data_IF_734018466259
#
_entry.id   IF_734018466259
#
_cell.length_a   1.000
_cell.length_b   1.000
_cell.length_c   1.000
_cell.angle_alpha   90.00
_cell.angle_beta   90.00
_cell.angle_gamma   90.00
#
_symmetry.space_group_name_H-M   'P 1'
#
loop_
_entity.id
_entity.type
_entity.pdbx_description
1 polymer ?
#
# COMPACT_ATOMS: atom_id res chain seq x y z
N UNK A 1 22.16 3.91 3.83
CA UNK A 1 21.82 2.21 4.60
C UNK A 1 21.98 1.42 3.99
N UNK A 2 22.21 -0.13 4.56
CA UNK A 2 21.90 -1.25 4.26
C UNK A 2 20.90 -2.10 4.90
N UNK A 3 20.57 -2.59 3.68
CA UNK A 3 18.99 -3.68 4.29
C UNK A 3 19.30 -5.14 4.79
N UNK A 4 19.31 -5.41 5.74
CA UNK A 4 19.68 -6.79 6.30
C UNK A 4 18.72 -7.31 6.76
N UNK A 5 18.01 -6.85 7.35
CA UNK A 5 16.73 -7.53 8.46
C UNK A 5 15.33 -6.49 8.52
N UNK A 6 14.61 -7.09 8.04
CA UNK A 6 13.04 -6.66 7.89
C UNK A 6 12.02 -7.37 8.77
N UNK A 7 11.09 -6.80 9.60
CA UNK A 7 9.75 -7.04 10.42
C UNK A 7 9.02 -6.53 9.05
N UNK A 8 7.88 -7.40 9.37
CA UNK A 8 6.30 -7.17 8.63
C UNK A 8 5.21 -7.45 9.66
N UNK A 9 4.53 -6.44 10.22
CA UNK A 9 3.50 -6.91 11.42
C UNK A 9 1.99 -6.49 10.74
N UNK A 10 1.54 -7.78 10.73
CA UNK A 10 0.46 -8.20 10.05
C UNK A 10 0.63 -9.48 8.92
N UNK A 11 -0.34 -10.49 9.14
CA UNK A 11 0.45 -11.88 8.00
C UNK A 11 -0.79 -12.06 6.82
N UNK A 12 -1.65 -11.06 6.76
CA UNK A 12 -2.84 -10.99 5.82
C UNK A 12 -2.27 -10.88 4.27
N UNK A 13 -3.00 -10.59 3.15
CA UNK A 13 -2.52 -11.04 1.83
C UNK A 13 -1.49 -10.06 1.63
N UNK A 14 -1.82 -8.63 2.45
CA UNK A 14 -0.24 -7.66 1.73
C UNK A 14 0.64 -7.51 2.52
N UNK A 15 0.59 -8.38 4.02
CA UNK A 15 2.09 -8.94 5.07
C UNK A 15 2.68 -9.60 4.00
N UNK A 16 1.91 -11.01 4.01
CA UNK A 16 2.65 -12.23 3.37
C UNK A 16 3.02 -11.84 1.72
N UNK A 17 2.39 -10.93 1.13
CA UNK A 17 3.00 -10.81 -0.39
C UNK A 17 4.50 -9.73 -0.06
N UNK A 18 4.43 -9.02 1.15
CA UNK A 18 5.52 -8.22 1.56
C UNK A 18 6.73 -9.11 2.28
N UNK A 19 6.69 -9.89 2.83
CA UNK A 19 7.78 -10.39 3.73
C UNK A 19 8.14 -11.51 2.23
N UNK A 20 7.36 -11.85 1.41
CA UNK A 20 7.68 -12.90 0.45
C UNK A 20 8.95 -12.19 -0.69
N UNK A 21 8.31 -10.85 -0.80
CA UNK A 21 9.78 -10.05 -1.75
C UNK A 21 10.57 -9.82 -0.90
N UNK A 22 10.40 -9.28 0.53
CA UNK A 22 12.01 -9.11 1.08
C UNK A 22 12.38 -10.41 0.70
N UNK A 23 12.16 -11.91 1.87
CA UNK A 23 12.98 -12.87 1.59
C UNK A 23 13.90 -13.18 0.11
N UNK A 24 12.84 -13.38 -1.05
CA UNK A 24 13.28 -13.18 -2.13
C UNK A 24 14.66 -12.20 -2.34
N UNK A 25 14.52 -11.14 -1.99
CA UNK A 25 15.74 -10.19 -2.14
C UNK A 25 16.80 -10.87 -1.16
N UNK A 26 17.07 -11.81 -0.25
CA UNK A 26 18.15 -11.90 0.45
C UNK A 26 18.57 -11.69 1.76
N UNK A 27 16.60 -10.44 2.34
CA UNK A 27 16.88 -10.08 3.29
C UNK A 27 16.49 -10.85 4.23
N UNK A 28 16.94 -11.05 5.91
CA UNK A 28 16.19 -11.96 6.88
C UNK A 28 15.00 -11.11 7.27
N UNK A 29 14.00 -11.70 7.01
CA UNK A 29 12.63 -11.38 6.75
C UNK A 29 11.65 -12.29 7.80
N UNK A 30 11.16 -11.24 9.03
CA UNK A 30 10.40 -11.93 10.04
C UNK A 30 8.97 -11.12 9.25
N UNK A 31 7.83 -12.64 9.69
CA UNK A 31 6.59 -12.01 9.15
C UNK A 31 5.70 -12.53 10.78
N UNK A 32 5.01 -10.99 11.01
CA UNK A 32 4.51 -11.23 12.65
C UNK A 32 2.84 -11.00 12.77
N UNK A 33 2.11 -12.03 12.98
CA UNK A 33 0.94 -11.40 13.54
C UNK A 33 0.33 -12.48 14.66
N UNK A 34 -0.34 -11.57 15.39
CA UNK A 34 -1.04 -12.09 16.84
C UNK A 34 -1.60 -13.01 16.90
N UNK A 35 -2.16 -13.28 16.17
CA UNK A 35 -2.96 -14.30 15.25
C UNK A 35 -2.31 -15.74 14.87
N UNK A 36 -1.82 -16.73 15.44
CA UNK A 36 -1.38 -18.06 15.03
C UNK A 36 -2.38 -18.52 13.32
N UNK A 37 -3.35 -18.48 13.79
CA UNK A 37 -3.90 -19.25 11.81
C UNK A 37 -3.70 -17.58 11.17
N UNK A 38 -3.16 -16.49 11.39
CA UNK A 38 -3.31 -15.93 10.55
C UNK A 38 -1.60 -15.76 9.83
N UNK A 39 -0.81 -16.54 10.69
CA UNK A 39 1.02 -16.93 10.41
C UNK A 39 0.43 -18.01 9.14
N UNK A 40 -0.34 -19.27 9.46
CA UNK A 40 -0.11 -20.51 9.10
C UNK A 40 -1.23 -20.35 7.32
N UNK A 41 -1.91 -18.83 7.10
CA UNK A 41 -2.70 -18.67 6.32
C UNK A 41 -1.64 -17.81 5.18
N UNK A 42 -0.88 -16.45 5.94
CA UNK A 42 0.30 -16.36 5.70
C UNK A 42 1.37 -16.78 4.58
N UNK A 43 1.98 -18.32 5.40
CA UNK A 43 2.53 -18.81 4.98
C UNK A 43 2.52 -19.65 4.05
N UNK A 44 1.11 -20.29 3.87
CA UNK A 44 0.35 -21.14 2.99
C UNK A 44 -0.03 -20.08 1.35
N UNK A 45 0.30 -18.57 1.50
CA UNK A 45 -0.22 -17.95 1.00
C UNK A 45 1.08 -17.72 -0.02
N UNK A 46 2.43 -17.72 0.35
CA UNK A 46 3.48 -17.34 -0.12
C UNK A 46 4.15 -19.09 -0.67
N UNK A 47 3.95 -19.55 0.09
CA UNK A 47 4.60 -20.95 -0.68
C UNK A 47 3.40 -21.12 -1.75
N UNK A 48 2.64 -21.06 -1.39
CA UNK A 48 1.33 -21.36 -2.73
C UNK A 48 1.76 -20.88 -4.37
N UNK A 49 2.25 -19.28 -3.55
CA UNK A 49 2.62 -18.73 -5.01
C UNK A 49 3.93 -18.71 -5.18
N UNK A 50 4.99 -19.75 -4.72
CA UNK A 50 6.49 -19.51 -4.75
C UNK A 50 5.84 -21.32 -6.35
N UNK A 51 5.00 -22.04 -5.49
CA UNK A 51 4.69 -22.85 -6.25
C UNK A 51 4.19 -22.95 -7.48
N UNK A 52 3.19 -22.02 -7.50
CA UNK A 52 2.74 -21.37 -8.84
C UNK A 52 3.66 -21.02 -9.76
N UNK A 53 4.70 -20.21 -9.38
CA UNK A 53 6.44 -19.92 -10.09
C UNK A 53 6.84 -20.93 -10.53
N UNK A 54 6.96 -22.14 -9.83
CA UNK A 54 7.71 -23.24 -10.24
C UNK A 54 6.89 -24.11 -11.25
N UNK A 55 5.46 -24.20 -11.39
CA UNK A 55 4.67 -24.42 -12.44
C UNK A 55 4.59 -24.23 -13.18
N UNK A 56 5.14 -22.40 -13.60
CA UNK A 56 5.14 -21.66 -14.70
C UNK A 56 6.18 -21.50 -15.21
N UNK A 57 7.36 -22.59 -14.27
CA UNK A 57 9.01 -21.96 -15.05
C UNK A 57 9.49 -20.62 -14.72
N UNK A 58 8.63 -20.10 -13.82
CA UNK A 58 9.28 -18.63 -13.27
C UNK A 58 9.92 -18.51 -12.35
N UNK A 59 10.25 -19.45 -11.79
CA UNK A 59 10.88 -20.26 -10.21
C UNK A 59 11.32 -21.19 -10.32
N UNK A 60 12.85 -21.37 -9.40
CA UNK A 60 13.12 -22.96 -9.09
C UNK A 60 13.13 -23.83 -8.08
N UNK A 61 13.05 -24.84 -7.76
CA UNK A 61 12.93 -25.38 -6.27
C UNK A 61 13.52 -25.10 -5.30
N UNK A 62 15.40 -24.52 -6.05
CA UNK A 62 16.33 -23.84 -5.34
C UNK A 62 16.05 -23.04 -4.99
N UNK A 63 15.82 -21.76 -5.97
CA UNK A 63 15.41 -20.57 -5.26
C UNK A 63 14.29 -20.42 -4.25
N UNK A 64 13.44 -21.36 -3.92
CA UNK A 64 12.52 -21.53 -3.00
C UNK A 64 12.93 -22.06 -2.08
N UNK A 65 14.16 -22.79 -1.51
CA UNK A 65 14.57 -23.80 -1.16
C UNK A 65 15.48 -22.77 -0.01
N UNK A 66 16.43 -21.35 -1.07
CA UNK A 66 16.97 -20.23 -0.59
C UNK A 66 16.02 -19.11 0.12
N UNK A 67 14.97 -18.64 -0.56
CA UNK A 67 14.26 -17.71 0.12
C UNK A 67 13.25 -18.29 0.92
N UNK A 68 12.94 -19.27 1.54
CA UNK A 68 12.57 -19.83 2.68
C UNK A 68 13.42 -19.88 3.78
N UNK A 69 14.96 -19.82 3.48
CA UNK A 69 15.99 -19.63 4.92
C UNK A 69 16.08 -18.32 5.10
N UNK A 70 15.52 -17.08 4.36
CA UNK A 70 15.37 -15.96 4.90
C UNK A 70 13.63 -15.57 5.55
N UNK A 71 13.05 -16.66 5.82
CA UNK A 71 11.69 -16.30 6.34
C UNK A 71 11.63 -17.07 7.30
N UNK A 72 11.23 -16.10 8.49
CA UNK A 72 10.46 -16.65 9.64
C UNK A 72 9.41 -15.95 9.90
N UNK A 73 8.66 -16.96 10.97
CA UNK A 73 7.27 -16.13 11.46
C UNK A 73 7.48 -16.12 12.99
N UNK A 74 7.00 -15.06 13.58
CA UNK A 74 6.80 -14.71 14.93
C UNK A 74 5.28 -14.32 15.19
N UNK A 75 5.10 -14.58 16.40
CA UNK A 75 3.86 -14.27 16.92
C UNK A 75 4.18 -13.44 18.21
N UNK A 76 5.60 -13.17 18.79
CA UNK A 76 5.68 -12.22 19.36
C UNK A 76 6.57 -10.52 18.74
N UNK A 77 5.90 -9.35 19.35
CA UNK A 77 6.29 -8.39 18.36
C UNK A 77 7.39 -7.88 18.20
N UNK A 78 8.10 -8.25 19.80
CA UNK A 78 10.05 -7.76 20.31
C UNK A 78 10.40 -9.04 19.82
N UNK A 79 10.50 -9.82 19.36
CA UNK A 79 11.31 -10.65 18.56
C UNK A 79 11.09 -10.37 17.18
N UNK A 80 10.06 -10.02 16.73
CA UNK A 80 9.81 -10.30 15.31
C UNK A 80 10.80 -8.31 14.43
N UNK A 81 10.84 -7.88 15.38
CA UNK A 81 11.68 -6.69 15.33
C UNK A 81 12.91 -6.26 15.75
N UNK A 82 13.45 -7.06 16.54
CA UNK A 82 14.75 -7.18 17.17
C UNK A 82 15.89 -7.24 16.05
N UNK A 83 16.89 -6.05 16.05
CA UNK A 83 17.47 -5.75 14.99
C UNK A 83 17.34 -5.46 13.57
N UNK A 84 15.68 -5.19 13.47
CA UNK A 84 15.25 -5.01 12.11
C UNK A 84 15.49 -3.00 12.24
N UNK A 85 16.43 -3.26 10.31
CA UNK A 85 16.62 -2.17 9.94
C UNK A 85 15.41 -1.14 9.25
N UNK A 86 14.12 -2.23 9.07
CA UNK A 86 13.11 -1.56 8.11
C UNK A 86 11.82 -2.45 9.12
N UNK A 87 10.88 -1.48 9.62
CA UNK A 87 9.46 -2.49 9.74
C UNK A 87 8.43 -2.22 9.08
N UNK A 88 7.42 -3.04 8.60
CA UNK A 88 6.43 -2.90 7.68
C UNK A 88 5.34 -2.93 8.22
N UNK A 89 4.78 -2.13 8.64
CA UNK A 89 3.09 -2.31 9.59
C UNK A 89 2.07 -2.65 8.20
N UNK A 90 1.69 -3.85 8.10
CA UNK A 90 0.42 -4.32 7.07
C UNK A 90 -1.22 -4.98 7.68
N UNK A 91 -1.39 -4.64 9.08
CA UNK A 91 -2.24 -4.73 9.68
C UNK A 91 -3.80 -4.04 8.81
N UNK A 92 -4.66 -4.46 9.82
CA UNK A 92 -6.21 -4.16 9.09
C UNK A 92 -6.09 -2.63 8.77
N UNK A 93 -7.27 -1.99 7.77
CA UNK A 93 -7.36 -0.84 8.20
C UNK A 93 -7.55 -0.15 8.85
N UNK A 94 -7.25 0.24 10.33
CA UNK A 94 -8.00 0.93 11.23
C UNK A 94 -7.13 1.62 12.17
N UNK A 95 -7.35 2.93 12.37
CA UNK A 95 -6.51 3.98 12.77
C UNK A 95 -5.72 3.78 13.82
N UNK A 96 -6.55 3.48 14.91
CA UNK A 96 -6.38 3.39 16.25
C UNK A 96 -5.84 2.19 16.51
N UNK A 97 -5.98 0.58 16.05
CA UNK A 97 -4.73 -0.54 15.81
C UNK A 97 -3.70 -0.02 15.48
N UNK A 98 -3.45 0.86 14.16
CA UNK A 98 -2.34 1.50 13.77
C UNK A 98 -1.46 2.31 15.22
N UNK A 99 -2.01 3.06 15.17
CA UNK A 99 -1.62 4.02 16.40
C UNK A 99 -1.13 3.31 17.43
N UNK A 100 -1.41 2.44 17.91
CA UNK A 100 -1.57 1.24 18.85
C UNK A 100 -0.47 0.71 18.61
N UNK A 101 0.08 -0.22 17.39
CA UNK A 101 1.13 -1.02 17.02
C UNK A 101 2.43 0.25 17.13
N UNK A 102 2.12 1.24 16.28
CA UNK A 102 3.01 2.83 16.31
C UNK A 102 3.95 3.21 17.08
N UNK A 103 3.24 3.02 18.71
CA UNK A 103 3.76 3.45 19.77
C UNK A 103 4.45 2.19 20.66
N UNK A 104 3.87 0.84 20.25
CA UNK A 104 4.81 -0.28 20.91
C UNK A 104 6.05 -0.52 20.05
N UNK A 105 6.26 -0.55 18.60
CA UNK A 105 7.26 -0.25 17.98
C UNK A 105 8.02 1.03 17.69
N UNK A 106 7.93 1.88 18.41
CA UNK A 106 8.99 2.93 19.24
C UNK A 106 9.50 2.82 20.13
N UNK A 107 8.92 2.00 21.44
CA UNK A 107 9.68 1.13 22.73
C UNK A 107 10.61 0.21 22.11
N UNK A 108 10.26 -0.85 21.43
CA UNK A 108 10.44 -2.24 21.25
C UNK A 108 11.63 -1.89 20.02
N UNK A 109 11.81 -1.61 18.86
CA UNK A 109 12.48 -1.63 17.65
C UNK A 109 13.38 -0.76 17.80
N UNK A 110 14.04 -1.17 17.46
CA UNK A 110 16.04 -0.34 17.12
C UNK A 110 15.50 0.94 16.85
N UNK A 111 16.25 2.29 17.50
CA UNK A 111 16.29 3.33 17.11
C UNK A 111 16.26 4.01 16.11
N UNK A 112 17.22 3.46 15.42
CA UNK A 112 17.64 3.58 14.27
C UNK A 112 16.57 2.95 12.66
N UNK A 113 15.78 2.23 13.07
CA UNK A 113 14.90 1.51 12.47
C UNK A 113 13.95 2.21 11.70
N UNK A 114 13.56 2.32 10.47
CA UNK A 114 12.44 2.70 9.70
C UNK A 114 11.23 2.40 10.19
N UNK A 115 10.23 2.80 10.79
CA UNK A 115 8.69 2.23 10.61
C UNK A 115 8.25 2.94 9.32
N UNK A 116 7.60 1.67 8.55
CA UNK A 116 6.23 2.04 7.75
C UNK A 116 5.18 1.53 7.81
N UNK A 117 4.28 2.49 7.31
CA UNK A 117 2.96 1.43 7.09
C UNK A 117 2.14 1.80 5.35
N UNK A 118 1.94 -0.11 5.60
CA UNK A 118 0.86 -0.38 4.22
C UNK A 118 0.09 0.55 4.24
N UNK A 119 -0.36 1.46 4.60
CA UNK A 119 -1.87 1.69 4.27
C UNK A 119 -2.11 2.35 3.37
N UNK A 120 -3.56 2.24 2.70
CA UNK A 120 -4.17 2.95 1.40
C UNK A 120 -4.94 4.34 1.41
N UNK A 121 -5.17 4.45 2.70
CA UNK A 121 -5.97 6.16 2.81
C UNK A 121 -5.80 6.64 4.33
N UNK A 122 -5.38 5.71 5.20
CA UNK A 122 -5.27 6.38 6.64
C UNK A 122 -4.04 7.57 6.67
N UNK A 123 -3.99 8.43 7.20
CA UNK A 123 -2.80 9.28 6.89
C UNK A 123 -1.48 9.25 7.41
N UNK A 124 -0.70 8.98 7.43
CA UNK A 124 0.80 8.80 7.67
C UNK A 124 1.02 10.08 9.25
N UNK A 125 1.06 11.20 8.85
CA UNK A 125 0.82 12.65 9.95
C UNK A 125 -0.20 11.99 11.30
N UNK A 126 -1.87 10.97 11.38
CA UNK A 126 -1.93 10.91 12.06
C UNK A 126 -1.22 9.43 12.77
N UNK A 127 -1.19 8.54 12.05
CA UNK A 127 0.08 7.87 13.01
C UNK A 127 1.30 8.32 13.33
N UNK A 128 1.97 8.99 13.12
CA UNK A 128 3.33 9.58 13.33
C UNK A 128 3.36 10.33 14.34
N UNK A 129 2.42 11.57 14.36
CA UNK A 129 2.42 12.12 15.71
C UNK A 129 2.01 11.72 16.99
N UNK A 130 1.28 10.05 17.22
CA UNK A 130 1.26 9.51 18.32
C UNK A 130 2.46 9.13 19.41
N UNK A 131 3.96 8.82 18.13
CA UNK A 131 5.41 8.99 18.40
C UNK A 131 6.10 9.74 18.68
N UNK A 132 7.26 9.61 19.24
CA UNK A 132 8.12 11.25 19.43
C UNK A 132 9.15 11.06 18.43
N UNK A 133 9.12 9.72 17.83
CA UNK A 133 10.39 10.34 16.68
C UNK A 133 9.69 9.83 15.47
N UNK A 134 8.88 10.96 14.94
CA UNK A 134 7.89 10.83 13.21
C UNK A 134 8.89 10.77 12.32
N UNK A 135 9.84 11.57 12.51
CA UNK A 135 11.24 11.87 11.09
C UNK A 135 11.63 10.52 10.74
N UNK A 136 11.30 9.59 11.85
CA UNK A 136 11.75 7.85 10.94
C UNK A 136 10.25 7.21 10.43
N UNK A 137 9.18 7.67 10.47
CA UNK A 137 8.51 6.71 10.13
C UNK A 137 7.57 7.61 8.41
N UNK A 138 6.89 6.58 7.46
CA UNK A 138 6.96 6.73 6.52
C UNK A 138 5.47 5.57 5.81
N UNK A 139 4.82 6.46 4.90
CA UNK A 139 4.07 5.13 4.47
C UNK A 139 4.97 4.62 2.97
N UNK A 140 4.86 3.45 3.02
CA UNK A 140 5.11 2.40 1.90
C UNK A 140 3.83 1.75 1.49
N UNK A 141 3.23 2.37 0.38
CA UNK A 141 1.99 1.69 -0.04
C UNK A 141 2.18 0.99 -1.17
N UNK A 142 2.42 0.05 -1.18
CA UNK A 142 2.44 -1.81 -2.12
C UNK A 142 0.90 -1.76 -2.40
N UNK A 143 0.84 -2.50 -3.75
CA UNK A 143 -0.21 -2.48 -4.45
C UNK A 143 -0.38 -4.24 -4.84
N UNK A 144 -1.44 -4.97 -4.32
CA UNK A 144 -1.73 -6.22 -4.65
C UNK A 144 -2.49 -6.67 -6.02
N UNK A 145 -1.86 -7.95 -6.49
CA UNK A 145 -0.62 -8.65 -6.02
C UNK A 145 0.47 -8.51 -5.34
N UNK A 146 1.19 -7.96 -4.25
CA UNK A 146 2.86 -7.50 -3.96
C UNK A 146 3.43 -7.91 -5.27
N UNK A 147 3.80 -9.24 -5.47
CA UNK A 147 5.28 -9.66 -6.17
C UNK A 147 4.93 -9.11 -7.63
N UNK A 148 3.89 -8.77 -8.30
CA UNK A 148 3.40 -8.84 -9.37
C UNK A 148 3.54 -7.22 -9.36
N UNK A 149 3.17 -6.32 -8.99
CA UNK A 149 2.50 -5.08 -8.83
C UNK A 149 3.72 -4.56 -8.84
N UNK A 150 4.28 -3.49 -9.67
CA UNK A 150 5.78 -2.53 -9.84
C UNK A 150 5.51 -1.30 -9.12
N UNK A 151 4.51 -0.80 -8.62
CA UNK A 151 4.51 0.42 -8.29
C UNK A 151 4.96 0.35 -6.73
N UNK A 152 5.36 1.16 -5.90
CA UNK A 152 5.18 1.36 -4.60
C UNK A 152 5.61 2.81 -4.84
N UNK A 153 4.33 3.59 -3.82
CA UNK A 153 3.82 4.49 -3.37
C UNK A 153 4.94 5.03 -1.81
N UNK A 154 5.95 6.07 -1.91
CA UNK A 154 6.46 6.77 -1.02
C UNK A 154 5.52 7.46 -0.49
N UNK A 155 4.68 7.63 0.67
CA UNK A 155 3.82 8.58 1.29
C UNK A 155 5.03 9.55 2.17
N UNK A 156 5.15 10.70 2.14
CA UNK A 156 5.62 11.06 3.12
C UNK A 156 4.64 12.24 3.86
N UNK A 157 5.14 12.57 5.03
CA UNK A 157 4.31 13.70 5.82
C UNK A 157 5.16 14.85 6.08
N UNK A 158 4.78 16.02 7.12
CA UNK A 158 5.96 17.21 6.94
C UNK A 158 6.89 16.60 8.08
N UNK A 159 6.80 16.00 9.04
CA UNK A 159 8.29 15.89 10.11
C UNK A 159 9.19 14.65 9.22
N UNK A 160 8.69 14.03 8.35
CA UNK A 160 9.23 12.90 7.58
C UNK A 160 10.97 13.65 7.58
N UNK A 161 12.23 12.75 7.73
CA UNK A 161 13.50 13.22 7.19
C UNK A 161 13.62 12.73 5.58
N UNK A 162 14.50 13.69 5.29
CA UNK A 162 15.15 12.91 3.76
C UNK A 162 15.59 11.75 4.29
N UNK A 163 16.57 11.44 5.19
CA UNK A 163 17.03 10.21 5.63
C UNK A 163 16.38 9.01 5.13
N UNK A 164 15.02 9.26 5.89
CA UNK A 164 13.79 8.20 6.28
C UNK A 164 13.40 7.90 4.26
N UNK A 165 12.97 8.99 3.64
CA UNK A 165 12.43 9.41 2.18
C UNK A 165 13.60 8.43 1.46
N UNK A 166 15.08 8.65 1.41
CA UNK A 166 15.84 8.21 0.77
C UNK A 166 16.43 7.08 0.69
N UNK A 167 16.01 6.07 2.20
CA UNK A 167 15.90 4.79 2.54
C UNK A 167 14.77 3.92 2.00
N UNK A 168 13.79 4.66 2.00
CA UNK A 168 12.48 4.37 1.68
C UNK A 168 12.54 4.13 0.08
N UNK A 169 13.13 4.66 -0.52
CA UNK A 169 13.20 4.87 -2.22
C UNK A 169 14.40 3.47 -1.97
N UNK A 170 15.26 3.76 -1.79
CA UNK A 170 16.29 2.67 -1.74
C UNK A 170 15.73 1.15 -1.66
N UNK A 171 14.95 0.80 -0.44
CA UNK A 171 14.22 -0.26 -0.27
C UNK A 171 13.56 -0.57 -1.62
N UNK A 172 12.44 0.16 -2.16
CA UNK A 172 11.88 0.06 -3.37
C UNK A 172 12.46 -0.20 -4.49
N UNK A 173 13.48 0.71 -4.82
CA UNK A 173 14.45 0.31 -5.85
C UNK A 173 15.10 -1.35 -5.85
N UNK A 174 15.94 -1.59 -4.88
CA UNK A 174 15.88 -3.33 -4.33
C UNK A 174 15.35 -3.90 -4.18
N UNK A 175 13.99 -4.27 -3.74
CA UNK A 175 12.67 -4.74 -4.32
C UNK A 175 12.24 -4.86 -5.58
N UNK A 176 12.55 -3.98 -6.60
CA UNK A 176 12.50 -4.27 -7.96
C UNK A 176 11.18 -3.47 -8.55
N UNK A 177 10.78 -2.49 -7.66
CA UNK A 177 9.78 -1.04 -7.48
C UNK A 177 10.15 -0.50 -8.21
N UNK A 178 9.18 0.47 -8.54
CA UNK A 178 9.33 2.03 -9.47
C UNK A 178 8.49 2.66 -8.55
N UNK A 179 9.37 3.50 -7.87
CA UNK A 179 8.92 4.44 -6.95
C UNK A 179 8.22 5.48 -6.89
N UNK A 180 6.98 6.00 -6.52
CA UNK A 180 6.98 7.25 -6.66
C UNK A 180 7.04 8.07 -5.19
N UNK A 181 7.13 9.35 -4.58
CA UNK A 181 7.25 10.05 -3.75
C UNK A 181 5.71 10.63 -4.10
N UNK A 182 5.09 10.66 -3.23
CA UNK A 182 3.77 11.33 -2.93
C UNK A 182 3.85 12.34 -1.32
N UNK A 183 2.70 13.21 -1.39
CA UNK A 183 2.66 14.05 -0.16
C UNK A 183 1.44 13.60 0.85
N UNK A 184 1.29 13.06 2.18
CA UNK A 184 0.08 12.81 2.98
C UNK A 184 -0.60 13.71 2.94
N UNK A 185 -2.03 13.31 1.47
CA UNK A 185 -3.04 13.70 1.25
C UNK A 185 -4.08 12.77 1.13
N UNK A 186 -5.58 12.91 1.46
CA UNK A 186 -5.96 11.15 1.59
C UNK A 186 -5.96 10.92 0.19
N UNK A 187 -5.75 9.57 -0.03
CA UNK A 187 -6.01 9.06 -1.16
C UNK A 187 -5.03 9.05 -2.11
N UNK A 188 -3.60 9.75 -1.60
CA UNK A 188 -2.55 9.76 -2.24
C UNK A 188 -2.51 10.07 -3.67
N UNK A 189 -1.88 9.24 -4.76
CA UNK A 189 -1.88 9.97 -5.78
C UNK A 189 -3.01 8.37 -6.39
N UNK A 190 -2.82 7.16 -6.30
CA UNK A 190 -3.46 6.15 -7.18
C UNK A 190 -4.78 5.24 -6.37
N UNK A 191 -4.99 5.73 -5.30
CA UNK A 191 -6.30 5.39 -5.00
C UNK A 191 -7.34 6.63 -5.05
N UNK A 192 -6.69 8.10 -4.98
CA UNK A 192 -7.88 9.34 -5.16
C UNK A 192 -8.17 9.02 -6.98
N UNK A 193 -6.86 9.19 -7.95
CA UNK A 193 -7.11 8.77 -9.20
C UNK A 193 -7.89 7.74 -9.92
N UNK A 194 -7.94 6.38 -8.95
CA UNK A 194 -8.32 5.81 -9.75
C UNK A 194 -10.11 5.68 -8.80
N UNK A 195 -10.20 6.26 -7.47
CA UNK A 195 -12.13 6.41 -7.22
C UNK A 195 -12.71 7.21 -7.83
N UNK A 196 -11.80 8.56 -8.15
CA UNK A 196 -12.63 9.23 -9.03
C UNK A 196 -12.75 8.62 -10.25
N UNK A 197 -12.39 8.23 -11.35
CA UNK A 197 -11.74 7.83 -12.43
C UNK A 197 -12.95 6.89 -12.11
N UNK A 198 -13.15 5.79 -11.63
CA UNK A 198 -14.47 4.60 -10.99
C UNK A 198 -15.74 5.18 -11.00
N UNK A 199 -15.44 6.33 -10.38
CA UNK A 199 -16.99 6.89 -9.92
C UNK A 199 -17.65 7.62 -10.92
N UNK A 200 -16.95 8.55 -11.59
CA UNK A 200 -17.20 9.04 -13.42
C UNK A 200 -17.69 7.85 -14.09
N UNK A 201 -17.18 7.28 -14.10
CA UNK A 201 -17.84 6.06 -14.68
C UNK A 201 -19.26 5.30 -14.50
N UNK A 202 -19.13 5.05 -13.28
CA UNK A 202 -20.55 4.64 -12.36
C UNK A 202 -21.57 5.77 -12.75
N UNK A 203 -21.19 6.79 -12.77
CA UNK A 203 -22.27 8.29 -12.76
C UNK A 203 -22.60 8.09 -15.11
N UNK A 204 -21.20 8.24 -15.28
CA UNK A 204 -21.89 7.88 -17.09
C UNK A 204 -22.51 6.77 -17.06
N UNK A 205 -22.56 5.51 -16.89
CA UNK A 205 -23.53 4.35 -16.72
C UNK A 205 -25.08 4.50 -16.27
N UNK A 206 -24.92 5.17 -15.11
CA UNK A 206 -26.32 5.78 -14.56
C UNK A 206 -27.14 6.98 -15.51
N UNK A 207 -26.45 7.89 -15.91
CA UNK A 207 -26.92 8.62 -16.95
C UNK A 207 -26.99 8.32 -18.32
N UNK A 208 -27.37 7.17 -18.54
CA UNK A 208 -27.11 6.47 -19.93
C UNK A 208 -26.13 6.71 -21.10
N UNK A 209 -24.81 6.99 -20.98
CA UNK A 209 -24.23 7.47 -21.82
C UNK A 209 -23.86 6.75 -22.76
N UNK A 210 -23.54 5.68 -22.26
CA UNK A 210 -22.90 4.31 -22.71
C UNK A 210 -22.99 2.97 -22.04
N UNK A 211 -23.44 1.59 -22.07
CA UNK A 211 -23.09 0.20 -21.56
C UNK A 211 -21.84 0.25 -20.64
N UNK A 212 -22.12 -0.61 -19.83
CA UNK A 212 -20.76 -0.20 -19.40
C UNK A 212 -19.27 -1.41 -19.88
N UNK A 213 -19.74 -2.36 -20.52
CA UNK A 213 -18.70 -2.73 -21.43
C UNK A 213 -18.48 -1.54 -22.34
N UNK A 214 -18.99 -0.64 -22.93
CA UNK A 214 -18.02 0.38 -23.96
C UNK A 214 -17.80 1.15 -23.19
N UNK A 215 -18.35 1.72 -22.14
CA UNK A 215 -17.62 2.66 -21.53
C UNK A 215 -15.99 2.52 -20.54
N UNK A 216 -16.26 0.96 -20.17
CA UNK A 216 -14.45 0.25 -20.08
C UNK A 216 -13.76 0.34 -21.50
N UNK A 217 -14.65 -0.39 -22.56
CA UNK A 217 -13.77 -0.02 -23.98
C UNK A 217 -12.67 1.38 -24.51
N UNK A 218 -13.58 1.92 -23.97
CA UNK A 218 -13.32 3.51 -24.18
C UNK A 218 -11.83 3.76 -23.71
N UNK A 219 -11.80 3.52 -22.48
CA UNK A 219 -10.53 3.93 -21.65
C UNK A 219 -9.44 2.74 -21.96
N UNK A 220 -9.88 1.41 -22.02
CA UNK A 220 -8.94 0.26 -22.40
C UNK A 220 -8.38 0.64 -23.95
N UNK A 221 -9.16 1.35 -24.83
CA UNK A 221 -8.71 1.38 -26.15
C UNK A 221 -9.00 3.12 -26.74
N UNK A 222 -9.14 3.55 -25.80
CA UNK A 222 -8.96 5.29 -26.37
C UNK A 222 -7.72 5.50 -25.16
N UNK A 223 -7.48 5.29 -23.99
CA UNK A 223 -6.30 5.95 -23.20
C UNK A 223 -5.32 4.68 -22.99
N UNK A 224 -5.49 3.91 -23.68
CA UNK A 224 -4.44 2.53 -23.46
C UNK A 224 -4.38 1.74 -21.96
N UNK A 225 -5.46 2.36 -21.08
CA UNK A 225 -5.33 1.65 -19.90
C UNK A 225 -5.33 -0.14 -19.82
N UNK A 226 -4.85 -0.77 -18.64
CA UNK A 226 -4.53 -1.96 -19.11
C UNK A 226 -6.58 -2.82 -18.41
N UNK A 227 -6.86 -1.75 -17.99
CA UNK A 227 -8.50 -1.91 -17.40
C UNK A 227 -9.38 -1.33 -18.02
N UNK A 228 -10.37 -1.42 -18.05
CA UNK A 228 -11.48 -0.51 -17.80
C UNK A 228 -11.93 -0.15 -16.26
N UNK A 229 -12.64 1.28 -16.41
CA UNK A 229 -13.14 2.02 -14.45
C UNK A 229 -13.58 1.14 -13.79
N UNK A 230 -15.12 0.53 -14.97
CA UNK A 230 -15.62 -0.46 -14.45
C UNK A 230 -15.45 -1.96 -13.38
N UNK A 231 -14.75 -2.32 -14.78
CA UNK A 231 -13.86 -3.94 -14.23
C UNK A 231 -12.67 -3.13 -13.44
N UNK A 232 -12.16 -2.28 -13.42
CA UNK A 232 -11.41 -2.19 -12.33
C UNK A 232 -11.78 -1.82 -10.49
N UNK A 233 -13.65 -1.01 -10.46
CA UNK A 233 -14.01 -1.12 -9.53
C UNK A 233 -14.90 -2.52 -8.84
N UNK A 234 -15.33 -3.60 -9.88
CA UNK A 234 -15.57 -4.68 -9.78
C UNK A 234 -14.17 -5.76 -8.94
N UNK A 235 -13.09 -5.36 -9.64
CA UNK A 235 -12.03 -5.90 -9.11
C UNK A 235 -11.71 -5.54 -7.81
N UNK A 236 -11.65 -4.24 -7.41
CA UNK A 236 -11.38 -3.66 -5.92
C UNK A 236 -12.65 -3.94 -5.06
N UNK A 237 -13.49 -3.82 -5.37
CA UNK A 237 -14.71 -4.03 -4.35
C UNK A 237 -15.52 -2.63 -4.70
N UNK A 238 -16.73 -2.77 -4.84
CA UNK A 238 -17.56 -1.35 -5.05
C UNK A 238 -17.80 -0.89 -3.22
N UNK A 239 -17.56 -1.83 -1.88
CA UNK A 239 -17.79 -1.27 -0.52
C UNK A 239 -16.49 -0.48 -0.18
N UNK A 240 -15.02 -0.99 0.06
CA UNK A 240 -13.93 -0.75 -0.48
C UNK A 240 -13.82 1.19 -1.22
N UNK A 241 -14.64 0.95 -2.58
CA UNK A 241 -14.29 1.94 -3.25
C UNK A 241 -15.27 3.13 -2.50
N UNK A 242 -16.70 3.15 -1.98
CA UNK A 242 -17.36 3.44 -0.94
C UNK A 242 -16.73 4.21 0.49
N UNK A 243 -16.11 3.42 1.05
CA UNK A 243 -15.33 3.94 2.43
C UNK A 243 -14.26 5.05 1.29
N UNK A 244 -13.51 4.43 0.47
CA UNK A 244 -12.21 5.76 0.09
C UNK A 244 -13.12 6.88 -0.58
N UNK A 245 -14.42 7.00 -1.06
CA UNK A 245 -15.06 7.85 -1.18
C UNK A 245 -15.38 8.70 -0.42
N UNK A 246 -16.19 8.35 1.07
CA UNK A 246 -16.38 8.78 1.93
C UNK A 246 -15.11 9.36 2.89
N UNK A 247 -14.51 8.59 2.97
CA UNK A 247 -12.96 9.47 3.36
C UNK A 247 -11.94 10.70 2.59
N UNK A 248 -12.39 10.65 1.52
CA UNK A 248 -11.85 12.19 0.50
C UNK A 248 -12.82 13.11 1.03
N UNK A 249 -14.63 12.75 0.82
CA UNK A 249 -15.78 13.43 0.99
C UNK A 249 -15.03 14.44 1.89
N UNK A 250 -14.98 13.52 3.19
CA UNK A 250 -14.81 13.94 4.60
C UNK A 250 -13.57 14.97 4.51
N UNK A 251 -12.72 14.87 4.19
CA UNK A 251 -11.28 15.05 4.13
C UNK A 251 -11.02 16.21 3.21
N UNK A 252 -11.95 16.41 1.97
CA UNK A 252 -11.74 17.50 0.76
C UNK A 252 -13.06 18.85 1.38
N UNK A 253 -13.97 18.65 1.95
CA UNK A 253 -15.29 19.26 1.75
C UNK A 253 -15.94 19.51 0.28
N UNK A 254 -15.31 18.43 -0.37
CA UNK A 254 -15.78 18.18 -1.83
C UNK A 254 -16.57 17.24 -2.27
N UNK A 255 -18.38 16.62 -1.99
CA UNK A 255 -18.67 15.88 -3.09
C UNK A 255 -17.41 16.29 -4.72
N UNK A 256 -16.83 14.70 -5.50
CA UNK A 256 -16.48 14.63 -6.86
C UNK A 256 -17.22 14.84 -7.32
N UNK A 257 -18.10 16.32 -7.15
CA UNK A 257 -19.44 16.66 -8.26
C UNK A 257 -18.48 17.31 -9.15
N UNK A 258 -18.58 16.77 -10.59
CA UNK A 258 -17.81 17.87 -11.29
C UNK A 258 -18.45 19.32 -11.37
N UNK A 259 -17.57 20.56 -11.35
CA UNK A 259 -18.12 22.17 -11.52
C UNK A 259 -19.28 22.22 -11.51
N UNK A 260 -20.51 22.43 -11.20
CA UNK A 260 -21.47 22.83 -11.87
C UNK A 260 -21.10 24.21 -12.15
N UNK A 261 -21.88 23.98 -13.37
CA UNK A 261 -21.75 25.40 -14.08
C UNK A 261 -22.36 26.42 -13.19
N UNK A 262 -23.02 26.53 -12.24
CA UNK A 262 -23.95 27.33 -11.39
C UNK A 262 -22.72 27.35 -10.16
N UNK A 263 -21.59 26.88 -10.40
CA UNK A 263 -20.37 27.44 -9.15
C UNK A 263 -19.66 28.49 -9.28
N UNK A 264 -20.75 29.45 -9.37
CA UNK A 264 -20.09 30.69 -9.93
C UNK A 264 -18.77 31.16 -8.88
N UNK A 265 -18.21 30.60 -8.27
CA UNK A 265 -16.62 30.75 -7.80
C UNK A 265 -15.40 30.67 -8.25
N UNK A 266 -16.24 29.64 -10.19
CA UNK A 266 -14.86 28.89 -10.31
C UNK A 266 -15.21 29.54 -12.13
N UNK A 267 -15.67 30.85 -12.15
CA UNK A 267 -16.20 31.49 -13.38
C UNK A 267 -15.21 32.68 -13.66
N UNK A 268 -14.27 32.64 -12.95
CA UNK A 268 -13.22 34.14 -12.45
C UNK A 268 -11.64 33.36 -12.98
N UNK A 269 -11.51 32.85 -14.22
CA UNK A 269 -10.41 32.76 -14.68
C UNK A 269 -9.75 34.14 -15.48
N UNK A 270 -8.77 34.91 -14.69
CA UNK A 270 -8.25 35.86 -15.27
C UNK A 270 -8.16 35.95 -16.79
N UNK A 271 -8.99 37.00 -17.52
CA UNK A 271 -8.61 37.04 -19.00
C UNK A 271 -7.03 37.30 -18.60
N UNK A 272 -6.04 36.58 -19.68
CA UNK A 272 -4.98 37.16 -20.34
C UNK A 272 -4.64 38.20 -21.21
#
# INVERSE_FOLDING_TARGET
MQVHTVAVVGAGTMGSGIAQICAQKGWQTRLCDAFPESLEKGMENIERFWDKGIKKGKTTKQEKEEWSKNLQFCIDLTEAVDGADLVIEAVPEILELKKEIFIQLEEIAPKNAILATNTSSISISSIANVTSCPERIIGMHFFNPVPIMKLLEIVKHEKCSEKTISFAELVGEKLGKETILVKDIPGFATSRLGVVLGNEAIRMLSEGVASASDIDTAMKLGYKHPMGPLELSDLVGLDVRRDILNSLAESFCLLYTSPSPRDKRQSRMPSS
#
